data_IF_393923490511
#
_entry.id   IF_393923490511
#
_cell.length_a   1.000
_cell.length_b   1.000
_cell.length_c   1.000
_cell.angle_alpha   90.00
_cell.angle_beta   90.00
_cell.angle_gamma   90.00
#
_symmetry.space_group_name_H-M   'P 1'
#
loop_
_entity.id
_entity.type
_entity.pdbx_description
1 polymer ?
#
# COMPACT_ATOMS: atom_id res chain seq x y z
N UNK A 1 -1.84 37.28 20.49
CA UNK A 1 -1.14 36.60 18.69
C UNK A 1 -0.97 35.20 18.75
N UNK A 2 -2.07 34.51 18.58
CA UNK A 2 -2.02 32.95 17.94
C UNK A 2 -3.21 31.96 17.23
N UNK A 3 -3.57 33.05 16.42
CA UNK A 3 -4.60 32.45 15.27
C UNK A 3 -4.34 31.87 14.50
N UNK A 4 -3.42 31.93 13.83
CA UNK A 4 -3.01 31.47 12.67
C UNK A 4 -2.59 29.82 12.72
N UNK A 5 -2.06 29.46 13.63
CA UNK A 5 -1.87 27.67 14.01
C UNK A 5 -3.51 27.02 14.66
N UNK A 6 -4.18 28.11 14.85
CA UNK A 6 -5.40 27.15 15.37
C UNK A 6 -6.05 26.79 14.15
N UNK A 7 -6.01 27.65 13.38
CA UNK A 7 -7.00 27.95 11.81
C UNK A 7 -6.33 26.79 10.83
N UNK A 8 -5.25 26.34 11.05
CA UNK A 8 -4.65 25.21 10.52
C UNK A 8 -4.77 23.66 10.61
N UNK A 9 -4.59 24.02 12.19
CA UNK A 9 -5.53 22.76 13.28
C UNK A 9 -6.65 22.02 12.55
N UNK A 10 -7.65 23.20 13.24
CA UNK A 10 -9.01 23.03 13.13
C UNK A 10 -9.12 22.91 11.67
N UNK A 11 -8.38 23.20 10.37
CA UNK A 11 -9.06 22.76 8.76
C UNK A 11 -8.14 21.26 8.67
N UNK A 12 -7.61 21.03 9.63
CA UNK A 12 -6.85 18.95 9.51
C UNK A 12 -7.42 18.83 9.86
N UNK A 13 -8.41 18.79 11.41
CA UNK A 13 -9.03 17.99 11.84
C UNK A 13 -10.67 17.87 11.63
N UNK A 14 -10.89 18.43 10.77
CA UNK A 14 -12.05 18.52 9.95
C UNK A 14 -12.27 17.66 8.62
N UNK A 15 -10.98 17.62 8.20
CA UNK A 15 -10.52 16.85 7.09
C UNK A 15 -10.12 15.66 7.02
N UNK A 16 -9.11 14.82 8.13
CA UNK A 16 -8.12 14.17 8.85
C UNK A 16 -9.07 12.91 9.45
N UNK A 17 -9.46 12.37 8.71
CA UNK A 17 -9.81 11.15 9.38
C UNK A 17 -8.75 9.62 9.72
N UNK A 18 -9.07 9.25 10.75
CA UNK A 18 -8.05 8.17 11.33
C UNK A 18 -8.72 6.91 11.00
N UNK A 19 -7.79 6.30 9.75
CA UNK A 19 -8.76 4.91 9.45
C UNK A 19 -8.47 4.21 10.63
N UNK A 20 -9.30 2.88 10.80
CA UNK A 20 -9.81 2.30 11.76
C UNK A 20 -8.85 0.90 11.14
N UNK A 21 -7.61 0.58 11.81
CA UNK A 21 -7.04 -0.57 11.26
C UNK A 21 -7.08 -1.35 12.65
N UNK A 22 -6.99 -2.66 12.34
CA UNK A 22 -6.99 -3.94 13.57
C UNK A 22 -5.75 -4.66 13.18
N UNK A 23 -4.97 -5.16 14.27
CA UNK A 23 -4.09 -5.77 13.80
C UNK A 23 -4.71 -7.44 13.27
N UNK A 24 -3.72 -8.23 12.11
CA UNK A 24 -4.57 -9.27 11.67
C UNK A 24 -6.04 -8.66 10.09
N UNK A 25 -5.52 -7.68 10.23
CA UNK A 25 -6.59 -6.98 8.71
C UNK A 25 -5.71 -7.16 8.05
N UNK A 26 -6.09 -7.24 6.59
CA UNK A 26 -5.71 -7.06 5.23
C UNK A 26 -5.15 -5.92 4.83
N UNK A 27 -4.55 -5.47 4.36
CA UNK A 27 -4.30 -4.52 3.67
C UNK A 27 -3.21 -3.98 2.62
N UNK A 28 -3.33 -3.14 1.77
CA UNK A 28 -2.79 -2.51 0.76
C UNK A 28 -1.64 -1.80 1.00
N UNK A 29 -0.16 -1.77 0.61
CA UNK A 29 0.84 -0.81 0.87
C UNK A 29 1.18 0.08 -0.51
N UNK A 30 0.93 1.25 -0.78
CA UNK A 30 1.14 2.18 -1.37
C UNK A 30 2.94 2.05 -1.77
N UNK A 31 3.04 2.14 -3.79
CA UNK A 31 4.16 2.00 -4.53
C UNK A 31 5.05 3.33 -4.26
N UNK A 32 4.60 4.69 -3.85
CA UNK A 32 4.99 5.38 -3.93
C UNK A 32 6.51 5.52 -3.29
N UNK A 33 7.32 5.04 -2.54
CA UNK A 33 8.52 4.85 -1.76
C UNK A 33 9.34 3.69 -2.33
N UNK A 34 8.75 2.80 -2.85
CA UNK A 34 9.41 1.34 -3.44
C UNK A 34 10.11 1.92 -4.78
N UNK A 35 11.43 1.70 -4.78
CA UNK A 35 12.41 2.40 -6.32
C UNK A 35 12.54 1.46 -6.65
N UNK A 36 12.53 -0.28 -6.40
CA UNK A 36 12.83 -1.27 -6.86
C UNK A 36 11.71 -1.92 -7.27
N UNK A 37 10.69 -1.62 -7.53
CA UNK A 37 9.58 -2.60 -7.83
C UNK A 37 9.84 -2.23 -9.37
N UNK A 38 9.78 -4.06 -10.00
CA UNK A 38 10.37 -3.82 -11.50
C UNK A 38 8.73 -3.32 -12.42
N UNK A 39 9.11 -2.49 -13.24
CA UNK A 39 8.28 -1.47 -14.56
C UNK A 39 8.65 0.05 -14.68
N UNK A 40 7.86 0.36 -15.38
CA UNK A 40 7.90 1.55 -15.63
C UNK A 40 7.00 2.55 -14.57
N UNK A 41 7.27 3.74 -13.85
CA UNK A 41 6.40 4.56 -13.36
C UNK A 41 5.15 4.13 -13.31
N UNK A 42 4.75 4.21 -14.57
CA UNK A 42 3.31 4.38 -15.32
C UNK A 42 2.45 3.32 -15.30
N UNK A 43 3.33 2.19 -15.46
CA UNK A 43 2.62 0.67 -15.80
C UNK A 43 2.53 0.19 -14.36
N UNK A 44 3.35 1.08 -13.41
CA UNK A 44 3.25 0.07 -11.98
C UNK A 44 1.87 0.01 -11.17
N UNK A 45 1.53 -0.69 -10.23
CA UNK A 45 0.47 -0.81 -9.67
C UNK A 45 0.87 0.63 -8.29
N UNK A 46 0.14 1.16 -8.07
CA UNK A 46 0.23 2.27 -7.01
C UNK A 46 -0.17 1.71 -5.37
N UNK A 47 -0.33 0.22 -5.62
CA UNK A 47 -0.63 -0.54 -4.38
C UNK A 47 -0.07 -1.60 -4.65
N UNK A 48 0.38 -2.31 -3.58
CA UNK A 48 0.83 -3.53 -3.90
C UNK A 48 0.63 -4.76 -2.49
N UNK A 49 -0.28 -5.80 -3.21
CA UNK A 49 -0.08 -7.00 -1.65
C UNK A 49 -1.35 -6.78 -1.09
N UNK A 50 -2.33 -7.64 -0.44
CA UNK A 50 -2.63 -8.16 0.91
C UNK A 50 -1.74 -8.54 1.62
N UNK A 51 -1.48 -7.60 2.44
CA UNK A 51 -0.13 -8.15 3.84
C UNK A 51 -1.04 -7.97 4.54
N UNK A 52 -0.49 -8.52 6.12
CA UNK A 52 -1.36 -8.32 7.42
C UNK A 52 -0.54 -7.84 7.96
N UNK A 53 -1.57 -6.82 9.04
CA UNK A 53 -1.01 -5.98 9.96
C UNK A 53 -0.55 -6.76 10.86
N UNK A 54 0.92 -6.44 11.64
CA UNK A 54 1.38 -7.44 12.27
C UNK A 54 1.02 -6.74 13.90
N UNK A 55 1.59 -5.44 13.79
CA UNK A 55 1.33 -3.94 14.70
C UNK A 55 0.86 -2.96 14.39
N UNK A 56 0.34 -2.21 15.70
CA UNK A 56 0.02 -0.76 15.38
C UNK A 56 0.59 -0.37 16.58
N UNK A 57 1.32 0.73 15.45
CA UNK A 57 2.78 1.89 16.35
C UNK A 57 1.90 3.05 16.81
N UNK A 58 1.10 3.52 17.68
CA UNK A 58 -0.33 4.40 17.81
C UNK A 58 -0.52 4.73 17.07
N UNK A 59 -1.10 5.86 16.30
CA UNK A 59 -2.07 5.95 15.77
C UNK A 59 -1.97 6.05 14.43
N UNK A 60 -0.30 6.86 14.38
CA UNK A 60 0.06 6.86 13.11
C UNK A 60 0.93 6.11 11.87
N UNK A 61 1.08 5.18 12.51
CA UNK A 61 2.23 4.38 11.89
C UNK A 61 1.85 2.80 12.03
N UNK A 62 1.84 1.70 11.24
CA UNK A 62 1.46 0.39 11.46
C UNK A 62 2.59 -0.30 10.59
N UNK A 63 2.81 -1.80 11.37
CA UNK A 63 3.83 -2.67 10.78
C UNK A 63 2.74 -3.45 9.88
N UNK A 64 3.58 -4.02 9.13
CA UNK A 64 2.47 -5.04 8.34
C UNK A 64 3.93 -6.16 8.06
N UNK A 65 3.20 -7.63 7.74
CA UNK A 65 4.27 -8.75 7.06
C UNK A 65 4.26 -8.25 5.74
N UNK A 66 5.78 -8.00 5.36
CA UNK A 66 5.99 -8.18 4.00
C UNK A 66 6.25 -9.19 3.22
N UNK A 67 6.02 -9.89 1.99
CA UNK A 67 6.74 -10.81 1.44
C UNK A 67 7.06 -10.74 -0.58
N UNK A 68 8.04 -11.85 -0.37
CA UNK A 68 8.78 -11.57 -2.03
C UNK A 68 9.52 -10.45 -1.52
N UNK A 69 9.52 -9.76 -2.65
CA UNK A 69 10.95 -9.00 -3.13
C UNK A 69 10.41 -7.63 -2.42
N UNK A 70 9.82 -7.77 -1.37
CA UNK A 70 9.79 -6.52 -0.41
C UNK A 70 10.08 -6.81 0.79
N UNK A 71 10.18 -8.19 0.93
CA UNK A 71 11.07 -8.84 2.67
C UNK A 71 11.72 -7.59 2.80
N UNK A 72 13.03 -7.53 1.90
CA UNK A 72 14.16 -6.54 2.74
C UNK A 72 13.74 -5.19 3.25
N UNK A 73 12.45 -4.57 3.20
CA UNK A 73 12.37 -3.17 2.97
C UNK A 73 11.56 -2.96 4.34
N UNK A 74 11.58 -1.68 4.96
CA UNK A 74 11.43 -1.36 6.05
C UNK A 74 9.26 -1.90 6.32
N UNK A 75 9.50 -2.89 7.31
CA UNK A 75 8.08 -3.20 7.33
C UNK A 75 6.98 -2.61 8.07
N UNK A 76 7.39 -1.27 8.57
CA UNK A 76 6.72 0.08 9.22
C UNK A 76 6.17 1.10 8.48
N UNK A 77 4.71 1.41 7.97
CA UNK A 77 4.66 2.42 7.34
C UNK A 77 3.37 3.29 7.78
N UNK A 78 3.70 4.71 7.56
CA UNK A 78 2.35 5.53 8.01
C UNK A 78 1.10 5.12 7.39
N UNK A 79 0.38 5.25 8.17
CA UNK A 79 -0.95 4.93 8.17
C UNK A 79 -2.00 6.19 6.96
N UNK A 80 -1.43 6.93 6.44
CA UNK A 80 -1.41 7.61 4.86
C UNK A 80 -1.49 6.47 4.01
N UNK A 81 -0.19 5.73 3.75
CA UNK A 81 0.44 4.96 3.04
C UNK A 81 -0.66 3.83 2.45
N UNK A 82 -1.61 3.42 3.14
CA UNK A 82 -2.12 2.17 3.66
C UNK A 82 -3.61 2.01 3.66
N UNK A 83 -4.22 1.02 2.42
CA UNK A 83 -5.36 1.00 2.21
C UNK A 83 -5.83 -0.21 2.67
N UNK A 84 -6.95 -0.20 3.28
CA UNK A 84 -7.42 -1.44 3.97
C UNK A 84 -8.31 -2.37 2.56
N UNK A 85 -7.95 -3.48 2.34
CA UNK A 85 -7.94 -4.34 1.75
C UNK A 85 -9.49 -4.95 1.31
N UNK A 86 -9.95 -4.28 0.51
CA UNK A 86 -11.70 -5.00 -0.08
C UNK A 86 -11.23 -6.53 -1.07
N UNK A 87 -11.69 -7.45 -0.01
CA UNK A 87 -11.67 -8.63 -1.38
C UNK A 87 -13.20 -8.52 -2.29
N UNK A 88 -13.00 -8.82 -4.12
CA UNK A 88 -14.02 -8.52 -4.83
C UNK A 88 -14.64 -9.68 -4.49
N UNK A 89 -16.30 -8.98 -4.46
CA UNK A 89 -17.43 -9.37 -3.68
C UNK A 89 -18.19 -10.51 -5.23
N UNK A 90 -17.59 -11.65 -5.30
CA UNK A 90 -17.92 -12.92 -6.11
C UNK A 90 -19.10 -13.12 -6.47
N UNK A 91 -20.07 -12.54 -5.66
CA UNK A 91 -21.59 -12.58 -5.38
C UNK A 91 -22.17 -11.11 -6.90
N UNK A 92 -21.88 -10.40 -7.02
CA UNK A 92 -21.90 -9.39 -7.76
C UNK A 92 -21.40 -9.71 -9.08
N UNK A 93 -20.26 -10.17 -9.16
CA UNK A 93 -19.35 -10.26 -10.14
C UNK A 93 -18.75 -11.67 -10.74
N UNK A 94 -19.57 -12.36 -10.84
CA UNK A 94 -19.45 -13.95 -11.21
C UNK A 94 -18.38 -14.30 -12.11
N UNK A 95 -18.43 -13.75 -13.02
CA UNK A 95 -17.68 -13.95 -14.48
C UNK A 95 -15.96 -12.79 -14.19
N UNK A 96 -15.65 -12.15 -12.88
CA UNK A 96 -14.70 -11.74 -12.52
C UNK A 96 -13.56 -12.59 -12.36
N UNK A 97 -12.75 -13.40 -13.64
CA UNK A 97 -11.67 -13.70 -12.71
C UNK A 97 -10.31 -13.17 -11.82
N UNK A 98 -9.94 -13.44 -11.08
CA UNK A 98 -8.65 -12.50 -10.82
C UNK A 98 -7.65 -12.94 -11.93
N UNK A 99 -7.32 -11.22 -13.04
CA UNK A 99 -6.21 -11.39 -13.88
C UNK A 99 -5.01 -12.20 -13.50
N UNK A 100 -4.58 -12.88 -14.46
CA UNK A 100 -3.11 -13.32 -14.22
C UNK A 100 -2.48 -12.57 -13.88
N UNK A 101 -1.40 -12.84 -13.04
CA UNK A 101 -0.11 -11.92 -12.43
C UNK A 101 0.84 -12.13 -13.90
N UNK A 102 0.69 -10.81 -14.60
CA UNK A 102 1.26 -10.75 -15.79
C UNK A 102 3.19 -10.36 -15.28
N UNK A 103 3.37 -11.02 -15.27
CA UNK A 103 5.31 -11.35 -15.43
C UNK A 103 5.66 -11.11 -16.75
N UNK A 104 6.17 -9.81 -17.01
CA UNK A 104 6.23 -9.74 -18.38
C UNK A 104 7.93 -10.71 -18.62
N UNK A 105 8.11 -11.41 -19.56
CA UNK A 105 8.64 -11.97 -20.33
C UNK A 105 10.17 -11.31 -19.70
N UNK A 106 11.02 -12.07 -19.10
CA UNK A 106 12.43 -11.59 -18.81
C UNK A 106 13.17 -11.47 -20.19
N UNK A 107 13.16 -10.68 -20.71
CA UNK A 107 14.55 -10.23 -21.81
C UNK A 107 16.04 -10.50 -21.03
N UNK A 108 15.83 -11.86 -21.86
CA UNK A 108 17.39 -11.97 -21.91
C UNK A 108 18.11 -11.89 -22.60
N UNK A 109 19.14 -10.32 -22.49
CA UNK A 109 19.65 -9.46 -23.10
C UNK A 109 20.89 -10.52 -23.58
N UNK A 110 21.69 -11.66 -24.62
CA UNK A 110 22.50 -12.27 -24.76
C UNK A 110 23.59 -11.20 -25.28
N UNK A 111 24.13 -11.25 -24.13
CA UNK A 111 25.54 -10.33 -23.97
C UNK A 111 26.30 -11.27 -25.51
N UNK A 112 26.35 -10.70 -26.61
CA UNK A 112 27.11 -10.94 -27.43
C UNK A 112 28.32 -10.11 -27.40
N UNK A 113 29.06 -11.00 -27.04
CA UNK A 113 31.17 -10.53 -27.26
C UNK A 113 31.96 -11.53 -28.44
#
# INVERSE_FOLDING_TARGET
MNSTFDNAKQKWDKIHKVPNLKVADLVLVSTLNFNNIKGPKKLKDSYVGPFVIVALHGTNAVQVELSGELEKKHPTFPVSLIKPYQPAHKELLPLRNPAPLNVPPVEQHEDKR
#
